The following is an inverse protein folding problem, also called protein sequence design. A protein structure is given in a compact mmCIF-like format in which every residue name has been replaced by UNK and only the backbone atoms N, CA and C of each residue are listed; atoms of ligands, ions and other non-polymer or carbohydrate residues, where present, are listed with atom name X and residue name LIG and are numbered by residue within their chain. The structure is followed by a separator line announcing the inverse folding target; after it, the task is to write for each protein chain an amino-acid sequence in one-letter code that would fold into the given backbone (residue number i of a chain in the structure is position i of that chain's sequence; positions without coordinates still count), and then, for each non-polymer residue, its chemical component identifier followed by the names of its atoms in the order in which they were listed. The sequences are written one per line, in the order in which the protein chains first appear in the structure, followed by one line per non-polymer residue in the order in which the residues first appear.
data_IF_229533017236
#
_entry.id   IF_229533017236
#
_cell.length_a   1.000
_cell.length_b   1.000
_cell.length_c   1.000
_cell.angle_alpha   90.00
_cell.angle_beta   90.00
_cell.angle_gamma   90.00
#
_symmetry.space_group_name_H-M   'P 1'
#
loop_
_entity.id
_entity.type
_entity.pdbx_description
1 polymer ?
#
# COMPACT_ATOMS: atom_id res chain seq x y z
N UNK A 1 1.09 -1.84 -21.85
CA UNK A 1 -0.04 -2.60 -23.87
C UNK A 1 -0.97 -3.50 -22.95
N UNK A 2 -0.80 -4.37 -21.34
CA UNK A 2 -1.67 -5.86 -21.42
C UNK A 2 -2.59 -4.95 -20.94
N UNK A 3 -2.88 -3.93 -19.72
CA UNK A 3 -3.85 -3.50 -19.30
C UNK A 3 -4.89 -2.78 -20.44
N UNK A 4 -4.15 -1.94 -21.48
CA UNK A 4 -5.52 -1.37 -22.32
C UNK A 4 -5.60 -2.81 -23.20
N UNK A 5 -5.12 -4.25 -23.40
CA UNK A 5 -5.27 -5.31 -24.10
C UNK A 5 -6.68 -6.04 -23.24
N UNK A 6 -6.65 -5.97 -21.75
CA UNK A 6 -7.55 -6.51 -20.89
C UNK A 6 -8.84 -4.94 -20.76
N UNK A 7 -8.40 -3.90 -21.08
CA UNK A 7 -10.07 -3.41 -21.48
C UNK A 7 -10.55 -3.45 -22.68
N UNK A 8 -9.89 -4.09 -23.50
CA UNK A 8 -10.45 -4.30 -24.64
C UNK A 8 -11.68 -5.49 -24.86
N UNK A 9 -11.95 -6.13 -23.38
CA UNK A 9 -12.98 -7.13 -23.26
C UNK A 9 -14.19 -5.95 -22.04
N UNK A 10 -13.81 -5.07 -22.14
CA UNK A 10 -14.89 -4.01 -21.63
C UNK A 10 -15.78 -3.64 -22.86
N UNK A 11 -17.21 -3.73 -22.82
CA UNK A 11 -18.09 -3.43 -23.86
C UNK A 11 -18.64 -2.04 -24.76
N UNK A 12 -17.90 -1.21 -23.97
CA UNK A 12 -18.48 0.27 -24.51
C UNK A 12 -17.77 0.91 -25.03
N UNK A 13 -16.10 0.82 -24.30
CA UNK A 13 -15.28 1.50 -24.77
C UNK A 13 -13.89 0.62 -25.38
N UNK A 14 -14.42 -0.59 -25.94
CA UNK A 14 -13.86 -1.54 -26.22
C UNK A 14 -13.31 -0.89 -27.51
N UNK A 15 -14.10 -0.70 -28.27
CA UNK A 15 -13.36 0.09 -30.07
C UNK A 15 -12.38 0.92 -29.90
N UNK A 16 -12.67 1.99 -28.84
CA UNK A 16 -11.77 3.06 -28.78
C UNK A 16 -10.24 2.67 -27.57
N UNK A 17 -10.20 1.48 -26.86
CA UNK A 17 -8.72 0.96 -26.02
C UNK A 17 -8.41 -0.02 -27.48
N UNK A 18 -9.22 -0.32 -28.53
CA UNK A 18 -8.54 -1.25 -30.13
C UNK A 18 -7.81 -0.15 -30.60
N UNK A 19 -8.46 0.78 -31.04
CA UNK A 19 -7.89 2.01 -31.88
C UNK A 19 -6.53 2.54 -31.01
N UNK A 20 -6.96 3.01 -29.95
CA UNK A 20 -5.48 3.55 -28.99
C UNK A 20 -4.35 2.29 -28.78
N UNK A 21 -4.64 0.74 -28.81
CA UNK A 21 -3.44 0.12 -28.52
C UNK A 21 -3.27 -0.22 -30.27
N UNK A 22 -3.97 0.11 -31.20
CA UNK A 22 -3.55 -0.50 -32.84
C UNK A 22 -2.51 1.07 -32.87
N UNK A 23 -2.68 1.98 -32.83
CA UNK A 23 -1.76 3.33 -32.34
C UNK A 23 -0.82 3.06 -31.98
N UNK A 24 -0.78 2.79 -30.54
CA UNK A 24 0.44 2.68 -29.72
C UNK A 24 1.26 1.27 -30.83
N UNK A 25 0.72 0.36 -31.32
CA UNK A 25 1.70 -0.79 -31.69
C UNK A 25 1.98 -0.55 -32.82
N UNK A 26 1.31 0.56 -33.20
CA UNK A 26 2.05 1.11 -34.59
C UNK A 26 3.46 2.34 -34.74
N UNK A 27 2.87 2.81 -33.18
CA UNK A 27 4.01 4.13 -33.01
C UNK A 27 5.19 3.32 -32.29
N UNK A 28 4.88 2.71 -31.19
CA UNK A 28 6.06 2.10 -30.65
C UNK A 28 7.90 1.35 -31.26
N UNK A 29 7.46 1.64 -32.24
CA UNK A 29 8.66 0.70 -33.41
C UNK A 29 8.79 -0.65 -32.68
N UNK A 30 9.83 -1.39 -33.64
CA UNK A 30 10.17 -2.90 -33.40
C UNK A 30 10.64 -3.36 -32.41
N UNK A 31 11.83 -2.72 -31.76
CA UNK A 31 12.44 -2.49 -30.26
C UNK A 31 11.82 -3.15 -29.24
N UNK A 32 10.24 -1.65 -29.05
CA UNK A 32 9.75 -1.50 -27.93
C UNK A 32 8.64 -2.87 -27.98
N UNK A 33 8.12 -2.91 -29.43
CA UNK A 33 7.39 -4.05 -29.76
C UNK A 33 8.09 -5.32 -28.95
N UNK A 34 9.46 -5.59 -29.34
CA UNK A 34 9.93 -6.96 -28.70
C UNK A 34 9.47 -7.05 -27.63
N UNK A 35 10.48 -5.72 -26.75
CA UNK A 35 10.29 -5.89 -25.07
C UNK A 35 8.78 -6.23 -24.70
N UNK A 36 7.92 -5.58 -25.13
CA UNK A 36 6.26 -6.37 -24.70
C UNK A 36 5.77 -7.45 -24.90
N UNK A 37 6.53 -8.21 -26.15
CA UNK A 37 6.38 -9.59 -26.68
C UNK A 37 6.78 -10.35 -25.59
N UNK A 38 8.33 -10.15 -24.93
CA UNK A 38 8.81 -10.99 -23.74
C UNK A 38 7.91 -10.86 -22.43
N UNK A 39 7.65 -9.45 -22.31
CA UNK A 39 6.93 -9.16 -21.14
C UNK A 39 5.66 -9.93 -20.98
N UNK A 40 5.05 -10.10 -22.09
CA UNK A 40 3.57 -10.71 -22.04
C UNK A 40 3.69 -12.15 -21.70
N UNK A 41 4.84 -12.28 -22.38
CA UNK A 41 5.35 -14.24 -22.48
C UNK A 41 6.16 -14.92 -20.93
N UNK A 42 6.43 -14.03 -20.15
CA UNK A 42 6.83 -13.80 -18.94
C UNK A 42 5.62 -13.49 -18.19
N UNK A 43 4.73 -13.01 -17.97
CA UNK A 43 3.75 -12.60 -17.50
C UNK A 43 2.58 -14.30 -17.73
N UNK A 44 2.76 -14.40 -19.04
CA UNK A 44 1.86 -15.82 -19.17
C UNK A 44 2.41 -17.14 -18.12
N UNK A 45 3.96 -17.12 -18.19
CA UNK A 45 4.44 -18.09 -17.62
C UNK A 45 4.05 -18.07 -16.05
N UNK A 46 4.22 -17.06 -15.57
CA UNK A 46 4.14 -16.77 -14.23
C UNK A 46 2.31 -17.05 -14.00
N UNK A 47 1.82 -16.48 -14.39
CA UNK A 47 -0.07 -17.14 -14.33
C UNK A 47 -0.16 -18.65 -14.40
N UNK A 48 0.37 -19.47 -15.04
CA UNK A 48 0.58 -20.59 -15.25
C UNK A 48 0.74 -21.74 -14.39
N UNK A 49 2.24 -20.95 -13.85
CA UNK A 49 3.16 -21.59 -12.42
C UNK A 49 2.13 -21.20 -11.49
N UNK A 50 1.68 -19.66 -11.21
CA UNK A 50 0.68 -19.61 -10.24
C UNK A 50 -0.23 -20.73 -10.12
N UNK A 51 -1.33 -20.74 -10.91
CA UNK A 51 -1.95 -21.42 -10.89
C UNK A 51 -1.74 -23.12 -10.31
N UNK A 52 -0.88 -24.00 -11.29
CA UNK A 52 0.22 -25.07 -10.89
C UNK A 52 0.33 -25.07 -9.32
N UNK A 53 1.08 -24.18 -8.69
CA UNK A 53 1.19 -24.30 -6.95
C UNK A 53 0.16 -23.80 -6.15
N UNK A 54 -1.06 -23.09 -7.14
CA UNK A 54 -1.99 -23.24 -6.08
C UNK A 54 -3.33 -24.58 -6.70
N UNK A 55 -2.97 -25.06 -7.41
CA UNK A 55 -3.32 -26.76 -7.73
C UNK A 55 -2.46 -28.38 -7.03
N UNK A 56 -1.12 -27.57 -6.53
CA UNK A 56 -0.15 -28.71 -6.29
C UNK A 56 -0.58 -29.18 -4.66
N UNK A 57 0.02 -30.10 -4.25
CA UNK A 57 -0.23 -31.05 -3.06
C UNK A 57 0.65 -30.43 -2.29
N UNK A 58 0.43 -30.48 -1.08
CA UNK A 58 1.36 -29.75 0.14
C UNK A 58 2.60 -30.10 0.08
N UNK A 59 3.36 -31.38 -0.62
CA UNK A 59 4.42 -31.87 -0.62
C UNK A 59 4.81 -31.15 -1.77
N UNK A 60 4.53 -31.01 -3.21
CA UNK A 60 4.73 -30.69 -4.22
C UNK A 60 5.21 -28.79 -3.74
N UNK A 61 4.55 -28.14 -3.15
CA UNK A 61 4.51 -26.94 -2.56
C UNK A 61 5.65 -26.93 -2.06
N UNK A 62 6.53 -27.73 -1.16
CA UNK A 62 7.23 -27.03 -0.39
C UNK A 62 8.88 -27.13 -1.24
N UNK A 63 8.96 -27.35 -2.71
CA UNK A 63 9.93 -27.29 -3.35
C UNK A 63 9.93 -25.59 -4.17
N UNK A 64 9.02 -24.97 -4.43
CA UNK A 64 8.43 -24.06 -4.26
C UNK A 64 8.65 -22.56 -3.35
N UNK A 65 9.57 -21.58 -3.96
CA UNK A 65 9.30 -20.44 -3.14
C UNK A 65 8.15 -19.45 -3.41
N UNK A 66 7.18 -19.66 -2.22
CA UNK A 66 6.22 -18.78 -2.07
C UNK A 66 5.95 -18.54 -0.32
N UNK A 67 4.75 -17.30 -0.22
CA UNK A 67 4.35 -17.12 0.84
C UNK A 67 3.25 -17.57 1.32
N UNK A 68 3.12 -18.52 2.77
CA UNK A 68 2.00 -18.76 3.15
C UNK A 68 1.17 -18.12 3.45
N UNK A 69 0.36 -17.24 2.73
CA UNK A 69 -0.93 -16.85 3.18
C UNK A 69 -1.87 -17.13 1.95
N UNK A 70 -3.21 -17.26 2.49
CA UNK A 70 -4.65 -17.83 1.03
C UNK A 70 -4.43 -17.69 -0.05
N UNK A 71 -3.93 -16.72 -0.80
CA UNK A 71 -3.39 -16.67 -2.04
C UNK A 71 -2.51 -17.48 -2.47
N UNK A 72 -1.47 -17.61 -1.98
CA UNK A 72 -0.13 -18.71 -2.14
C UNK A 72 0.41 -17.64 -3.11
N UNK A 73 1.42 -16.44 -2.83
CA UNK A 73 1.96 -15.90 -3.70
C UNK A 73 2.87 -15.98 -3.90
N UNK A 74 3.53 -16.13 -5.29
CA UNK A 74 4.44 -16.59 -5.69
C UNK A 74 5.99 -15.45 -5.39
N UNK A 75 6.74 -16.04 -4.59
CA UNK A 75 8.30 -15.16 -4.39
C UNK A 75 9.25 -15.52 -5.79
N UNK A 76 9.51 -14.51 -6.18
CA UNK A 76 10.48 -15.03 -7.60
C UNK A 76 11.33 -13.97 -7.40
N UNK A 77 12.88 -14.07 -7.69
CA UNK A 77 13.86 -13.28 -7.54
C UNK A 77 14.75 -13.58 -8.99
N UNK A 78 14.99 -12.28 -9.64
CA UNK A 78 15.39 -12.03 -11.18
C UNK A 78 16.44 -11.49 -10.90
N UNK A 79 18.08 -12.55 -11.63
CA UNK A 79 19.28 -11.42 -11.73
C UNK A 79 19.06 -10.69 -12.30
N UNK A 80 20.06 -9.10 -12.15
CA UNK A 80 19.91 -8.24 -12.92
C UNK A 80 21.06 -8.21 -14.38
N UNK A 81 19.98 -8.07 -15.07
CA UNK A 81 20.73 -8.19 -16.75
C UNK A 81 22.32 -6.98 -16.62
N UNK A 82 21.69 -5.64 -15.43
CA UNK A 82 23.49 -4.92 -15.14
C UNK A 82 23.96 -5.89 -14.04
N UNK A 83 25.27 -6.34 -14.68
CA UNK A 83 25.95 -6.61 -13.83
C UNK A 83 26.77 -5.93 -12.48
N UNK A 84 26.40 -4.79 -12.21
CA UNK A 84 26.59 -3.52 -10.82
C UNK A 84 25.26 -3.68 -9.71
N UNK A 85 24.09 -4.24 -10.53
CA UNK A 85 22.41 -3.93 -10.19
C UNK A 85 22.28 -5.21 -9.25
N UNK A 86 21.37 -5.12 -8.22
CA UNK A 86 21.15 -5.88 -7.14
C UNK A 86 19.83 -6.72 -7.81
N UNK A 87 19.86 -7.96 -7.61
CA UNK A 87 18.87 -9.03 -8.01
C UNK A 87 17.68 -8.44 -7.76
N UNK A 88 16.77 -8.26 -8.77
CA UNK A 88 15.17 -8.12 -8.87
C UNK A 88 14.17 -9.11 -7.90
N UNK A 89 13.27 -8.73 -6.87
CA UNK A 89 12.93 -9.53 -6.15
C UNK A 89 11.01 -9.16 -6.29
N UNK A 90 10.53 -9.65 -6.80
CA UNK A 90 9.08 -9.33 -6.70
C UNK A 90 8.36 -10.47 -6.12
N UNK A 91 6.63 -10.05 -5.91
CA UNK A 91 5.68 -10.89 -5.27
C UNK A 91 4.82 -11.24 -6.28
N UNK A 92 4.40 -12.36 -7.12
CA UNK A 92 3.35 -12.47 -8.56
C UNK A 92 2.37 -12.82 -7.68
N UNK A 93 1.29 -12.23 -8.04
CA UNK A 93 -0.33 -13.16 -6.93
C UNK A 93 -1.26 -12.82 -7.91
N UNK A 94 -1.57 -14.52 -8.37
CA UNK A 94 -2.32 -14.92 -8.94
C UNK A 94 -3.54 -15.29 -7.98
N UNK A 95 -4.96 -14.21 -8.40
CA UNK A 95 -5.82 -14.63 -8.18
C UNK A 95 -6.45 -13.46 -6.98
N UNK A 96 -5.30 -12.57 -7.04
CA UNK A 96 -6.06 -11.46 -6.61
C UNK A 96 -6.25 -10.03 -7.47
N UNK A 97 -7.43 -9.15 -7.45
CA UNK A 97 -7.47 -8.05 -8.57
C UNK A 97 -6.49 -6.72 -7.97
N UNK A 98 -5.29 -6.53 -7.85
CA UNK A 98 -4.33 -5.47 -7.53
C UNK A 98 -4.55 -4.02 -8.22
N UNK A 99 -5.88 -4.43 -8.79
CA UNK A 99 -6.38 -3.06 -9.57
C UNK A 99 -6.20 -1.73 -8.08
N UNK A 100 -7.11 -2.27 -6.90
CA UNK A 100 -7.07 -1.61 -5.93
C UNK A 100 -5.81 -1.01 -4.80
N UNK A 101 -4.92 -1.93 -4.82
CA UNK A 101 -4.04 -1.80 -4.14
C UNK A 101 -3.52 -0.83 -5.30
N UNK A 102 -2.74 -0.43 -6.81
CA UNK A 102 -2.56 0.04 -7.73
C UNK A 102 -2.70 1.64 -7.18
N UNK A 103 -4.48 1.86 -6.97
CA UNK A 103 -5.23 3.21 -6.97
C UNK A 103 -4.92 3.39 -5.38
N UNK A 104 -5.23 2.74 -4.78
CA UNK A 104 -4.28 3.37 -3.12
C UNK A 104 -2.36 3.81 -3.17
N UNK A 105 -1.95 3.06 -3.67
CA UNK A 105 -0.34 3.44 -3.79
C UNK A 105 -0.34 4.69 -4.20
N UNK A 106 -1.62 4.92 -5.45
CA UNK A 106 -1.32 6.35 -6.63
C UNK A 106 -1.77 7.71 -5.58
N UNK A 107 -2.59 7.13 -5.10
CA UNK A 107 -3.27 8.10 -4.06
C UNK A 107 -2.06 8.71 -3.10
N UNK A 108 -1.25 7.53 -2.42
CA UNK A 108 -0.51 8.13 -1.60
C UNK A 108 0.78 8.69 -1.68
N UNK A 109 1.13 7.93 -3.44
CA UNK A 109 2.18 9.05 -3.84
C UNK A 109 1.50 10.13 -4.36
N UNK A 110 0.83 10.86 -4.40
CA UNK A 110 -0.03 12.13 -4.43
C UNK A 110 0.38 12.64 -3.32
N UNK A 111 -0.25 12.46 -2.07
CA UNK A 111 -0.02 12.43 -1.03
C UNK A 111 1.80 12.89 -0.27
N UNK A 112 2.39 11.89 -0.59
CA UNK A 112 3.84 11.94 -0.64
C UNK A 112 4.65 13.52 -1.27
N UNK A 113 3.97 13.30 -2.60
CA UNK A 113 4.24 14.40 -3.23
C UNK A 113 4.27 15.83 -2.75
N UNK A 114 3.05 15.84 -1.89
CA UNK A 114 2.27 17.02 -1.25
C UNK A 114 3.13 17.41 -0.23
N UNK A 115 3.58 16.74 0.52
CA UNK A 115 4.29 16.49 1.35
C UNK A 115 5.79 17.20 1.25
N UNK A 116 6.33 16.26 0.29
CA UNK A 116 7.71 17.06 -0.41
C UNK A 116 7.69 18.33 -0.74
N UNK A 117 6.65 18.52 -1.50
CA UNK A 117 6.75 20.12 -2.18
C UNK A 117 6.05 21.19 -1.29
N UNK A 118 5.96 20.38 0.33
CA UNK A 118 5.73 21.61 1.63
C UNK A 118 6.88 21.89 2.46
N UNK A 119 8.14 20.63 1.77
CA UNK A 119 9.34 20.82 2.65
C UNK A 119 9.17 19.61 3.54
N UNK A 120 8.00 18.69 3.52
CA UNK A 120 7.93 17.52 4.67
C UNK A 120 8.39 16.34 3.75
N UNK A 121 9.27 16.37 4.10
CA UNK A 121 9.86 14.27 4.01
C UNK A 121 9.25 13.54 5.08
N UNK A 122 8.26 12.67 4.97
CA UNK A 122 7.33 11.89 5.69
C UNK A 122 8.30 10.22 6.08
N UNK A 123 9.19 10.36 5.04
CA UNK A 123 10.05 8.78 4.99
C UNK A 123 9.01 7.76 4.50
N UNK A 124 8.31 8.00 3.25
CA UNK A 124 7.25 6.94 3.33
C UNK A 124 7.85 5.91 2.20
N UNK A 125 7.66 4.77 2.61
CA UNK A 125 7.64 3.54 1.46
C UNK A 125 6.46 3.61 0.52
N UNK A 126 6.87 3.74 -0.51
CA UNK A 126 5.96 3.95 -1.76
C UNK A 126 5.87 2.49 -2.87
N UNK A 127 5.75 1.06 -2.19
CA UNK A 127 5.97 0.19 -3.16
C UNK A 127 4.78 -0.02 -4.40
N UNK A 128 6.26 -0.04 -5.62
CA UNK A 128 5.62 -0.66 -6.59
C UNK A 128 3.95 -1.98 -6.92
N UNK A 129 3.49 -1.68 -7.53
CA UNK A 129 2.14 -2.84 -7.97
C UNK A 129 1.52 -2.72 -8.91
N UNK A 130 1.47 -3.70 -9.67
CA UNK A 130 1.17 -3.48 -11.24
C UNK A 130 0.63 -4.86 -11.56
N UNK A 131 -1.21 -4.53 -11.50
CA UNK A 131 -2.01 -5.54 -12.35
C UNK A 131 -1.67 -6.11 -13.66
N UNK A 132 -1.46 -7.10 -14.52
CA UNK A 132 -0.49 -7.55 -15.19
C UNK A 132 -2.18 -8.21 -15.66
N UNK A 133 -3.26 -8.46 -15.32
CA UNK A 133 -3.81 -8.90 -16.03
C UNK A 133 -5.05 -9.43 -15.43
N UNK A 134 -6.40 -10.03 -15.50
CA UNK A 134 -7.40 -9.91 -14.98
C UNK A 134 -7.26 -11.13 -13.50
N UNK A 135 -7.55 -10.29 -12.74
CA UNK A 135 -7.09 -11.16 -11.25
C UNK A 135 -5.79 -11.93 -11.36
N UNK A 136 -4.25 -10.98 -11.64
CA UNK A 136 -3.14 -11.21 -11.65
C UNK A 136 -2.40 -9.85 -11.10
N UNK A 137 -1.24 -9.94 -11.13
CA UNK A 137 -0.36 -9.27 -10.94
C UNK A 137 1.23 -9.06 -10.13
N UNK A 138 1.97 -7.67 -9.94
CA UNK A 138 3.27 -7.91 -9.76
C UNK A 138 3.59 -7.02 -8.47
N UNK A 139 3.73 -7.28 -7.33
CA UNK A 139 4.18 -6.71 -6.21
C UNK A 139 5.69 -7.08 -6.01
N UNK A 140 6.11 -4.97 -5.65
CA UNK A 140 7.94 -5.03 -5.54
C UNK A 140 8.20 -5.48 -4.25
N UNK A 141 9.33 -6.04 -3.82
CA UNK A 141 9.45 -6.86 -2.60
C UNK A 141 10.00 -5.39 -1.93
N UNK A 142 9.83 -4.97 -0.93
CA UNK A 142 10.74 -4.09 0.05
C UNK A 142 11.67 -4.88 0.62
N UNK A 143 13.23 -4.68 0.53
CA UNK A 143 14.55 -4.71 0.74
C UNK A 143 14.17 -4.91 2.24
N UNK A 144 14.76 -5.76 3.01
CA UNK A 144 15.18 -5.61 4.59
C UNK A 144 13.82 -5.94 5.61
N UNK A 145 12.66 -5.62 4.46
CA UNK A 145 11.57 -5.90 5.47
C UNK A 145 10.61 -7.02 6.14
N UNK A 146 10.10 -6.98 6.97
CA UNK A 146 9.03 -8.14 7.95
C UNK A 146 8.17 -7.53 8.47
N UNK A 147 7.29 -8.03 8.65
CA UNK A 147 5.60 -7.72 9.40
C UNK A 147 5.76 -7.83 10.56
N UNK A 148 5.53 -6.79 11.38
CA UNK A 148 4.89 -6.93 13.15
C UNK A 148 5.12 -7.80 13.24
N UNK A 149 4.12 -8.28 12.98
CA UNK A 149 3.32 -10.07 13.56
C UNK A 149 4.61 -11.06 13.41
N UNK A 150 5.84 -10.75 12.49
CA UNK A 150 6.55 -11.90 12.36
C UNK A 150 7.64 -11.04 13.68
N UNK A 151 8.14 -10.13 13.98
CA UNK A 151 8.60 -9.20 15.08
C UNK A 151 8.35 -10.11 15.93
N UNK A 152 6.98 -9.59 16.64
CA UNK A 152 6.01 -10.13 17.62
C UNK A 152 6.33 -11.60 18.10
N UNK A 153 6.35 -12.33 16.83
CA UNK A 153 6.37 -13.96 17.40
C UNK A 153 7.63 -14.69 17.74
N UNK A 154 9.36 -13.43 17.09
CA UNK A 154 10.36 -13.77 17.09
C UNK A 154 10.68 -13.60 18.93
N UNK A 155 9.82 -13.05 19.44
CA UNK A 155 10.32 -12.55 20.96
C UNK A 155 8.88 -13.38 21.88
N UNK A 156 8.74 -14.69 21.26
CA UNK A 156 7.84 -15.28 21.57
C UNK A 156 6.36 -15.45 21.82
N UNK A 157 5.12 -16.21 22.27
CA UNK A 157 4.20 -16.09 21.95
C UNK A 157 3.33 -15.12 22.69
N UNK A 158 4.13 -14.40 23.95
CA UNK A 158 3.21 -13.23 24.15
C UNK A 158 4.06 -12.10 23.69
N UNK A 159 4.45 -12.16 22.86
CA UNK A 159 5.31 -11.11 21.75
C UNK A 159 4.48 -9.91 21.29
N UNK A 160 3.04 -10.01 20.67
CA UNK A 160 2.16 -8.79 20.80
C UNK A 160 1.61 -8.44 22.39
N UNK A 161 1.89 -8.66 23.27
CA UNK A 161 1.39 -8.42 24.65
C UNK A 161 2.76 -7.13 25.38
N UNK A 162 3.89 -7.53 24.52
CA UNK A 162 4.71 -6.79 24.98
C UNK A 162 5.12 -5.39 24.71
N UNK A 163 4.93 -4.25 25.02
CA UNK A 163 5.33 -2.80 24.92
C UNK A 163 6.86 -2.22 24.16
N UNK A 164 7.33 -3.45 24.28
CA UNK A 164 8.74 -2.93 23.61
C UNK A 164 9.59 -4.14 22.37
N UNK A 165 8.83 -4.69 22.10
CA UNK A 165 9.24 -5.79 21.29
C UNK A 165 9.97 -4.89 19.53
N UNK A 166 9.06 -4.04 18.99
CA UNK A 166 9.66 -2.58 18.34
C UNK A 166 11.30 -1.99 18.87
N UNK A 167 11.17 -1.66 20.02
CA UNK A 167 12.68 -1.17 20.50
C UNK A 167 13.30 -2.50 20.27
N UNK A 168 13.33 -3.25 21.26
CA UNK A 168 14.07 -4.65 21.16
C UNK A 168 14.97 -4.77 19.92
N UNK A 169 13.62 -4.76 18.69
CA UNK A 169 13.90 -5.18 17.33
C UNK A 169 15.02 -4.63 16.70
N UNK A 170 14.97 -2.97 16.92
CA UNK A 170 16.03 -1.96 16.66
C UNK A 170 16.85 -1.84 17.33
N UNK A 171 17.18 -2.05 18.41
CA UNK A 171 18.25 -2.43 18.95
C UNK A 171 19.28 -3.16 18.50
N UNK A 172 18.61 -4.57 17.89
CA UNK A 172 19.14 -6.04 17.82
C UNK A 172 19.92 -5.59 16.02
N UNK A 173 19.20 -4.77 15.69
CA UNK A 173 19.30 -4.57 14.09
C UNK A 173 20.29 -3.28 13.88
N UNK A 174 20.47 -2.52 14.93
CA UNK A 174 21.31 -0.97 14.69
C UNK A 174 22.10 -0.95 15.70
N UNK A 175 23.31 -1.64 15.95
CA UNK A 175 23.63 -1.97 17.17
C UNK A 175 24.80 -0.47 17.50
N UNK A 176 25.02 0.28 15.98
CA UNK A 176 25.70 1.82 16.55
C UNK A 176 24.54 2.76 16.89
N UNK A 177 24.77 3.08 17.96
CA UNK A 177 23.52 4.86 18.02
C UNK A 177 23.50 5.56 17.10
N UNK A 178 24.00 5.80 15.89
CA UNK A 178 23.77 6.37 14.90
C UNK A 178 22.65 5.79 13.83
N UNK A 179 22.69 4.64 13.70
CA UNK A 179 22.06 3.67 12.51
C UNK A 179 20.27 3.73 13.68
N UNK A 180 20.88 3.42 15.23
CA UNK A 180 19.83 3.73 15.73
C UNK A 180 18.40 4.57 15.77
N UNK A 181 19.24 6.04 16.22
CA UNK A 181 19.02 7.41 15.68
C UNK A 181 18.54 7.27 14.63
N UNK A 182 18.82 6.94 13.74
CA UNK A 182 18.41 7.40 12.15
C UNK A 182 17.24 6.06 11.91
N UNK A 183 17.28 4.87 12.83
CA UNK A 183 16.00 4.36 12.60
C UNK A 183 15.16 4.75 13.18
N UNK A 184 14.95 5.22 14.31
CA UNK A 184 14.14 6.02 15.24
C UNK A 184 13.56 7.08 14.15
N UNK A 185 14.54 8.10 13.95
CA UNK A 185 13.89 8.55 13.09
C UNK A 185 13.11 8.57 12.02
N UNK A 186 13.56 7.80 11.44
CA UNK A 186 12.76 6.80 10.09
C UNK A 186 11.01 6.37 10.27
N UNK A 187 11.17 5.64 11.30
CA UNK A 187 10.22 5.26 12.13
C UNK A 187 9.11 6.05 12.41
N UNK A 188 9.58 7.05 13.26
CA UNK A 188 9.07 8.63 13.39
C UNK A 188 8.26 9.18 12.51
N UNK A 189 8.93 9.39 11.35
CA UNK A 189 8.13 10.39 10.56
C UNK A 189 7.16 9.46 9.24
N UNK A 190 7.59 8.56 9.13
CA UNK A 190 6.70 7.27 8.06
C UNK A 190 5.46 6.70 8.92
N UNK A 191 5.41 6.44 10.33
CA UNK A 191 4.53 6.24 11.34
C UNK A 191 3.56 7.56 11.41
N UNK A 192 3.76 7.98 11.57
CA UNK A 192 3.59 9.84 11.16
C UNK A 192 2.30 9.78 9.67
N UNK A 193 3.01 10.05 8.72
CA UNK A 193 2.64 9.71 7.53
C UNK A 193 1.69 8.72 7.39
N UNK A 194 1.48 7.30 7.55
CA UNK A 194 0.81 6.80 8.04
C UNK A 194 -0.44 6.59 8.52
N UNK A 195 -0.52 7.20 9.90
CA UNK A 195 -1.32 7.48 10.58
C UNK A 195 -2.30 8.59 9.48
N UNK A 196 -1.51 9.89 9.09
CA UNK A 196 -2.84 10.45 8.35
C UNK A 196 -2.96 9.72 6.95
N UNK A 197 -2.55 8.96 6.06
CA UNK A 197 -2.73 8.16 5.01
C UNK A 197 -4.59 7.10 5.87
N UNK A 198 -3.77 6.77 6.62
CA UNK A 198 -4.84 5.74 7.17
C UNK A 198 -6.21 6.57 7.68
N UNK A 199 -6.20 7.48 7.89
CA UNK A 199 -7.24 7.96 8.57
C UNK A 199 -8.04 8.31 7.39
N UNK A 200 -7.11 9.36 6.41
CA UNK A 200 -8.18 10.19 5.48
C UNK A 200 -8.60 9.31 4.69
N UNK A 201 -8.22 7.98 4.13
CA UNK A 201 -8.57 7.05 2.96
C UNK A 201 -9.14 6.17 3.89
N UNK A 202 -9.51 5.66 5.29
CA UNK A 202 -10.11 4.62 5.82
C UNK A 202 -9.61 3.59 5.51
N UNK A 203 -8.58 3.00 5.71
CA UNK A 203 -7.83 1.81 5.06
C UNK A 203 -8.33 0.85 6.51
N UNK A 204 -8.65 0.07 6.26
CA UNK A 204 -9.75 -1.35 6.81
C UNK A 204 -8.91 -2.17 6.93
N UNK A 205 -9.17 -3.43 7.99
CA UNK A 205 -8.27 -4.41 8.07
C UNK A 205 -7.13 -4.47 8.65
N UNK A 206 -6.57 -3.41 9.40
CA UNK A 206 -5.36 -3.49 9.94
C UNK A 206 -4.78 -3.96 11.15
N UNK A 207 -3.80 -4.92 10.48
CA UNK A 207 -3.54 -5.88 12.16
C UNK A 207 -2.03 -5.79 11.75
N UNK A 208 -0.99 -6.63 12.81
CA UNK A 208 0.50 -6.68 12.61
C UNK A 208 0.73 -7.28 11.48
N UNK A 209 -0.34 -8.56 10.65
CA UNK A 209 0.57 -8.99 9.12
C UNK A 209 0.52 -7.52 8.11
N UNK A 210 -0.06 -6.74 8.10
CA UNK A 210 -0.54 -5.47 7.27
C UNK A 210 0.77 -4.77 7.27
N UNK A 211 1.23 -4.64 8.43
CA UNK A 211 1.76 -3.68 8.91
C UNK A 211 3.64 -4.03 8.37
N UNK A 212 4.66 -3.50 8.00
CA UNK A 212 5.60 -3.72 7.73
C UNK A 212 6.73 -2.80 8.07
N UNK A 213 8.06 -3.36 8.72
CA UNK A 213 9.08 -2.93 9.26
C UNK A 213 9.94 -2.90 8.61
N UNK A 214 10.93 -1.90 8.02
CA UNK A 214 12.23 -2.15 7.63
C UNK A 214 13.59 -2.33 8.21
N UNK A 215 14.71 -2.72 8.75
CA UNK A 215 15.89 -2.66 9.46
C UNK A 215 16.08 -1.07 9.96
N UNK A 216 16.06 -0.19 8.67
CA UNK A 216 16.53 1.10 8.31
C UNK A 216 15.36 2.03 9.44
N UNK A 217 14.40 1.65 9.71
CA UNK A 217 13.35 2.41 10.76
C UNK A 217 12.16 2.61 9.72
N UNK A 218 11.89 2.34 8.05
CA UNK A 218 10.45 3.16 7.97
C UNK A 218 9.22 1.81 8.08
N UNK A 219 8.29 2.67 8.68
CA UNK A 219 6.92 1.44 8.99
C UNK A 219 6.12 1.70 7.05
N UNK A 220 5.73 0.68 6.55
CA UNK A 220 4.85 0.88 5.99
C UNK A 220 3.45 -0.35 5.49
N UNK A 221 2.24 0.16 5.51
CA UNK A 221 1.29 -0.72 5.18
C UNK A 221 1.28 -1.73 3.78
N UNK A 222 0.93 -2.35 4.10
CA UNK A 222 0.99 -3.71 2.56
C UNK A 222 -0.82 -3.81 2.20
N UNK A 223 -1.58 -4.78 1.58
CA UNK A 223 -2.30 -5.17 1.31
C UNK A 223 -3.18 -4.14 1.67
N UNK A 224 -3.91 -3.77 0.70
CA UNK A 224 -5.01 -2.34 0.15
C UNK A 224 -6.43 -2.69 0.18
N UNK A 225 -6.65 -4.19 0.04
CA UNK A 225 -8.07 -4.67 -0.48
C UNK A 225 -9.39 -4.28 0.13
N UNK A 226 -9.30 -3.51 1.07
CA UNK A 226 -10.79 -2.78 1.43
C UNK A 226 -10.07 -1.48 2.62
N UNK A 227 -10.46 -0.19 1.65
CA UNK A 227 -10.66 1.14 2.22
C UNK A 227 -11.51 1.84 1.98
N UNK A 228 -11.97 3.12 2.26
CA UNK A 228 -13.02 3.92 2.10
C UNK A 228 -14.06 3.61 3.52
N UNK A 229 -13.32 2.99 4.71
CA UNK A 229 -14.27 2.47 5.82
C UNK A 229 -15.61 1.16 4.90
N UNK A 230 -15.16 0.33 4.18
CA UNK A 230 -15.85 -0.90 3.72
C UNK A 230 -15.32 -1.60 4.79
N UNK A 231 -15.24 -1.46 6.27
CA UNK A 231 -15.06 -2.30 7.14
C UNK A 231 -15.83 -3.54 6.76
N UNK A 232 -15.04 -4.93 7.48
CA UNK A 232 -15.76 -5.95 7.87
C UNK A 232 -16.62 -5.76 8.87
N UNK A 233 -18.17 -6.51 8.95
CA UNK A 233 -19.04 -6.16 9.67
C UNK A 233 -19.20 -7.74 10.45
N UNK A 234 -18.63 -8.05 11.60
CA UNK A 234 -18.97 -9.13 11.66
C UNK A 234 -20.25 -9.47 13.20
N UNK A 235 -21.32 -10.13 12.57
CA UNK A 235 -22.91 -9.98 13.91
C UNK A 235 -23.35 -8.13 13.51
N UNK A 236 -22.77 -7.20 12.59
CA UNK A 236 -23.28 -5.42 12.21
C UNK A 236 -22.40 -4.82 13.41
N UNK A 237 -21.51 -5.02 13.84
CA UNK A 237 -20.90 -4.28 14.37
C UNK A 237 -19.38 -4.43 13.82
N UNK A 238 -18.99 -2.91 13.22
CA UNK A 238 -17.25 -2.91 13.02
C UNK A 238 -16.80 -3.10 13.36
N UNK A 239 -15.92 -4.20 12.50
CA UNK A 239 -14.56 -4.79 13.54
C UNK A 239 -13.48 -3.43 13.77
N UNK A 240 -13.43 -2.31 12.87
CA UNK A 240 -12.41 -1.37 13.07
C UNK A 240 -12.93 -0.62 14.26
N UNK A 241 -13.17 -0.13 15.66
CA UNK A 241 -12.95 0.90 16.67
C UNK A 241 -12.66 2.20 16.12
N UNK A 242 -10.80 1.62 15.85
CA UNK A 242 -10.10 3.04 15.42
C UNK A 242 -10.08 3.47 14.47
N UNK A 243 -9.88 4.83 13.77
CA UNK A 243 -9.61 5.54 12.70
C UNK A 243 -8.23 5.53 11.91
N UNK A 244 -7.06 5.43 13.07
CA UNK A 244 -5.93 4.40 12.27
C UNK A 244 -5.81 3.74 13.40
N UNK A 245 -4.22 2.74 13.06
CA UNK A 245 -3.84 1.90 13.62
C UNK A 245 -2.41 2.66 14.45
N UNK A 246 -2.41 3.41 15.44
CA UNK A 246 -1.22 3.84 16.66
C UNK A 246 -1.49 2.85 17.78
N UNK A 247 -0.48 1.77 18.07
CA UNK A 247 -0.56 1.31 19.32
C UNK A 247 0.28 2.19 20.76
N UNK A 248 0.21 1.47 21.41
CA UNK A 248 0.65 1.67 22.88
C UNK A 248 2.42 1.06 22.91
N UNK A 249 2.82 0.33 22.13
CA UNK A 249 3.96 0.19 21.44
C UNK A 249 4.61 0.71 21.04
N UNK A 250 4.27 1.96 19.75
CA UNK A 250 4.13 2.13 18.76
C UNK A 250 4.71 3.97 19.28
N UNK A 251 4.20 3.96 20.38
CA UNK A 251 3.82 5.24 21.07
C UNK A 251 5.94 4.89 22.23
N UNK A 252 5.82 3.45 22.86
CA UNK A 252 6.70 3.57 23.51
C UNK A 252 8.31 3.41 22.85
N UNK A 253 7.80 3.03 21.64
CA UNK A 253 9.45 3.05 21.08
C UNK A 253 9.67 5.04 20.47
N UNK A 254 8.86 5.70 20.55
CA UNK A 254 8.75 6.99 19.66
C UNK A 254 9.33 7.96 20.77
N UNK A 255 8.58 7.55 22.30
CA UNK A 255 9.06 7.74 23.62
C UNK A 255 11.06 6.93 24.25
N UNK A 256 11.28 6.46 23.29
CA UNK A 256 12.07 5.95 23.71
C UNK A 256 12.18 4.90 25.19
N UNK A 257 10.88 4.16 25.50
CA UNK A 257 10.41 3.86 26.71
C UNK A 257 9.93 4.54 27.60
N UNK A 258 9.07 5.89 27.27
CA UNK A 258 9.14 7.20 28.19
C UNK A 258 9.59 7.51 28.77
N UNK A 259 10.94 7.59 28.36
CA UNK A 259 12.37 8.55 28.56
C UNK A 259 12.21 9.96 28.02
N UNK A 260 11.35 9.49 26.90
CA UNK A 260 11.49 11.55 26.02
C UNK A 260 9.97 11.69 25.90
N UNK A 261 8.99 12.18 27.08
CA UNK A 261 7.43 12.34 27.15
C UNK A 261 7.37 13.54 25.12
N UNK A 262 8.26 14.61 25.55
CA UNK A 262 8.17 15.29 24.46
C UNK A 262 7.79 14.90 22.99
N UNK A 263 8.39 14.00 22.73
CA UNK A 263 8.69 13.00 20.98
C UNK A 263 7.37 12.49 20.86
N UNK A 264 6.13 12.25 21.91
CA UNK A 264 4.98 11.95 22.01
C UNK A 264 3.86 13.11 21.50
N UNK A 265 4.27 14.29 21.56
CA UNK A 265 3.84 15.90 21.36
C UNK A 265 4.42 16.29 20.17
N UNK A 266 6.06 15.92 20.10
CA UNK A 266 6.26 16.31 18.69
C UNK A 266 6.21 15.44 17.43
N UNK A 267 5.22 14.66 17.68
CA UNK A 267 4.66 13.20 16.71
C UNK A 267 3.04 13.41 16.50
N UNK A 268 2.36 13.81 17.39
CA UNK A 268 1.03 14.44 17.17
C UNK A 268 1.07 15.65 16.48
N UNK A 269 1.99 16.56 16.50
CA UNK A 269 2.25 17.91 15.90
C UNK A 269 2.24 17.80 14.53
N UNK A 270 3.79 17.11 14.83
CA UNK A 270 3.75 16.36 13.17
C UNK A 270 2.69 15.69 12.15
N UNK A 271 2.08 14.97 13.00
CA UNK A 271 0.72 14.39 12.19
C UNK A 271 -0.02 15.37 11.63
N UNK A 272 -0.33 16.02 13.08
CA UNK A 272 -1.57 17.69 12.62
C UNK A 272 -0.84 18.50 11.28
N UNK A 273 0.47 18.38 11.37
CA UNK A 273 0.67 19.87 10.05
C UNK A 273 0.67 18.69 8.75
N UNK A 274 1.03 17.42 9.06
CA UNK A 274 0.96 16.70 7.67
C UNK A 274 -0.62 16.43 7.43
N UNK A 275 -1.25 16.23 7.89
CA UNK A 275 -2.97 15.81 7.44
C UNK A 275 -3.29 17.52 7.15
N UNK A 276 -2.50 18.89 8.11
CA UNK A 276 -3.39 19.98 7.14
C UNK A 276 -2.60 19.92 5.90
N UNK A 277 -1.35 20.02 5.61
CA UNK A 277 -0.75 20.12 4.06
C UNK A 277 -1.59 19.49 2.95
N UNK A 278 -2.04 18.25 3.52
CA UNK A 278 -2.97 17.26 2.68
C UNK A 278 -3.90 17.80 2.46
N UNK A 279 -5.03 18.71 3.57
CA UNK A 279 -6.36 19.01 3.95
C UNK A 279 -6.46 20.18 2.48
N UNK A 280 -4.82 20.98 2.54
CA UNK A 280 -5.06 22.43 1.74
C UNK A 280 -5.13 21.72 0.25
N UNK A 281 -4.45 20.90 0.50
CA UNK A 281 -4.32 19.91 -1.43
C UNK A 281 -6.07 19.19 -1.87
N UNK A 282 -6.79 19.64 -0.64
CA UNK A 282 -7.94 18.32 -1.11
C UNK A 282 -7.71 18.39 -2.62
N UNK A 283 -8.53 19.30 -2.23
CA UNK A 283 -9.16 19.48 -3.84
C UNK A 283 -8.31 18.63 -5.55
N UNK A 284 -7.23 18.04 -4.99
CA UNK A 284 -6.38 17.66 -6.04
C UNK A 284 -6.97 16.29 -5.86
N UNK A 285 -6.82 16.05 -4.24
CA UNK A 285 -6.87 14.31 -4.36
C UNK A 285 -8.64 14.27 -4.58
N UNK A 286 -9.02 14.88 -4.19
CA UNK A 286 -10.90 14.74 -4.72
C UNK A 286 -10.98 14.66 -6.04
N UNK A 287 -10.36 15.83 -6.45
CA UNK A 287 -10.46 15.30 -8.37
C UNK A 287 -9.76 14.02 -9.02
N UNK A 288 -8.84 13.63 -8.00
CA UNK A 288 -8.21 12.55 -8.39
C UNK A 288 -9.00 11.64 -8.45
N UNK A 289 -9.47 11.06 -7.43
CA UNK A 289 -10.96 10.36 -6.77
C UNK A 289 -12.19 10.37 -7.54
N UNK A 290 -12.38 11.54 -7.90
CA UNK A 290 -13.42 11.77 -9.08
C UNK A 290 -13.41 11.64 -10.36
N UNK A 291 -11.91 11.77 -10.85
CA UNK A 291 -11.91 11.19 -12.02
C UNK A 291 -11.89 9.87 -12.03
N UNK A 292 -11.17 9.26 -11.29
CA UNK A 292 -11.47 8.02 -11.23
C UNK A 292 -12.68 7.19 -10.27
N UNK A 293 -13.30 7.90 -10.20
CA UNK A 293 -14.74 7.58 -10.25
C UNK A 293 -15.78 7.61 -10.66
N UNK A 294 -15.22 8.85 -11.87
CA UNK A 294 -16.27 9.09 -12.99
C UNK A 294 -15.90 8.14 -14.26
N UNK A 295 -14.56 7.99 -14.26
CA UNK A 295 -14.05 7.03 -15.37
C UNK A 295 -14.77 5.55 -15.08
N UNK A 296 -15.08 5.05 -13.25
CA UNK A 296 -15.20 4.60 -12.42
C UNK A 296 -17.17 4.28 -13.24
N UNK A 297 -17.77 5.11 -12.62
CA UNK A 297 -19.53 5.52 -12.79
C UNK A 297 -19.61 5.32 -13.94
N UNK A 298 -19.40 6.15 -15.03
CA UNK A 298 -19.82 6.17 -16.56
C UNK A 298 -19.61 4.73 -16.99
N UNK A 299 -18.69 3.86 -16.27
CA UNK A 299 -18.39 2.36 -16.81
C UNK A 299 -19.54 1.62 -15.62
N UNK A 300 -19.43 1.98 -14.43
CA UNK A 300 -19.88 0.66 -13.21
C UNK A 300 -21.08 1.08 -13.76
N UNK A 301 -21.96 2.66 -13.71
CA UNK A 301 -23.56 2.01 -13.97
C UNK A 301 -24.08 1.23 -15.18
N UNK A 302 -23.23 0.27 -15.86
CA UNK A 302 -23.29 0.25 -17.07
C UNK A 302 -23.02 -1.15 -17.16
N UNK A 303 -21.52 -1.80 -16.07
CA UNK A 303 -20.75 -3.56 -16.18
C UNK A 303 -20.04 -3.62 -15.51
N UNK A 304 -20.18 -5.32 -14.91
CA UNK A 304 -19.94 -6.33 -14.05
C UNK A 304 -18.24 -5.97 -13.95
N UNK A 305 -17.50 -5.32 -13.85
CA UNK A 305 -16.12 -5.21 -14.09
C UNK A 305 -15.51 -4.30 -12.81
N UNK A 306 -16.52 -3.23 -12.15
CA UNK A 306 -15.96 -2.37 -11.19
C UNK A 306 -15.33 -2.86 -9.87
N UNK A 307 -14.63 -2.17 -9.20
CA UNK A 307 -14.11 -2.09 -7.81
C UNK A 307 -15.18 -2.23 -6.90
N UNK A 308 -15.66 -2.95 -6.21
CA UNK A 308 -16.84 -3.20 -5.22
C UNK A 308 -17.22 -2.43 -4.43
N UNK A 309 -15.95 -1.68 -3.70
CA UNK A 309 -15.52 -0.36 -2.92
C UNK A 309 -15.69 0.68 -3.67
N UNK A 310 -15.70 1.40 -5.12
CA UNK A 310 -16.22 2.33 -5.38
C UNK A 310 -17.42 2.95 -5.99
N UNK A 311 -18.60 2.05 -5.37
CA UNK A 311 -19.46 2.35 -6.09
C UNK A 311 -20.55 3.39 -6.01
N UNK A 312 -20.36 4.45 -4.97
CA UNK A 312 -21.18 5.58 -4.99
C UNK A 312 -20.31 6.78 -4.24
N UNK A 313 -21.42 7.98 -4.81
CA UNK A 313 -21.03 9.09 -4.07
C UNK A 313 -20.57 9.37 -2.57
N UNK A 314 -20.82 8.25 -1.88
CA UNK A 314 -20.46 7.87 -0.35
C UNK A 314 -19.09 7.62 0.12
N UNK A 315 -18.48 7.32 -1.35
CA UNK A 315 -16.82 6.84 -0.75
C UNK A 315 -16.25 7.67 -1.20
N UNK A 316 -16.34 8.95 -2.10
CA UNK A 316 -15.77 10.42 -2.15
C UNK A 316 -16.33 11.45 -0.84
N UNK A 317 -17.83 11.13 -0.19
CA UNK A 317 -18.00 12.01 1.25
C UNK A 317 -17.22 11.35 2.07
N UNK A 318 -16.90 10.10 2.12
CA UNK A 318 -15.70 9.69 3.31
C UNK A 318 -14.97 10.38 3.57
N UNK A 319 -13.80 10.49 2.35
CA UNK A 319 -12.50 10.93 2.03
C UNK A 319 -12.80 13.10 2.39
N UNK A 320 -13.88 13.26 1.81
CA UNK A 320 -14.44 14.52 1.69
C UNK A 320 -14.74 14.94 3.08
N UNK A 321 -14.92 14.14 4.34
CA UNK A 321 -15.07 14.30 5.46
C UNK A 321 -14.31 14.48 6.80
N UNK A 322 -13.11 13.24 6.18
CA UNK A 322 -12.17 13.65 6.76
C UNK A 322 -11.35 14.17 6.44
N UNK A 323 -11.31 14.94 5.61
CA UNK A 323 -10.27 15.60 4.93
C UNK A 323 -10.94 17.39 5.47
N UNK A 324 -12.02 17.17 5.59
CA UNK A 324 -12.67 18.85 6.40
C UNK A 324 -12.18 20.03 5.56
N UNK A 325 -12.24 20.52 3.89
CA UNK A 325 -11.75 21.07 3.14
C UNK A 325 -12.30 22.69 3.62
N UNK A 326 -12.97 22.76 4.46
CA UNK A 326 -13.91 24.13 4.46
C UNK A 326 -13.34 24.53 6.17
N UNK A 327 -12.87 23.83 6.71
CA UNK A 327 -12.48 23.91 7.99
C UNK A 327 -11.09 24.76 7.92
N UNK A 328 -10.66 25.77 9.75
CA UNK A 328 -9.35 26.06 9.99
C UNK A 328 -8.45 25.18 10.18
N UNK A 329 -7.19 25.27 10.10
CA UNK A 329 -6.61 24.40 10.45
C UNK A 329 -6.50 24.14 12.20
N UNK A 330 -7.31 24.70 13.17
CA UNK A 330 -7.22 24.37 14.43
C UNK A 330 -8.39 23.48 14.51
N UNK A 331 -9.67 23.80 13.36
CA UNK A 331 -10.79 22.79 13.80
C UNK A 331 -10.17 21.39 12.89
N UNK A 332 -9.73 21.48 12.27
CA UNK A 332 -9.17 20.28 11.67
C UNK A 332 -7.96 19.18 12.38
N UNK A 333 -7.51 20.13 13.06
CA UNK A 333 -6.63 19.58 14.06
C UNK A 333 -7.15 18.98 15.09
N UNK A 334 -8.18 19.62 15.61
CA UNK A 334 -9.33 18.88 17.04
C UNK A 334 -9.69 17.63 16.47
N UNK A 335 -10.23 17.78 15.04
CA UNK A 335 -10.98 17.12 14.66
C UNK A 335 -10.26 15.16 14.05
N UNK A 336 -9.00 15.75 14.17
CA UNK A 336 -7.83 15.03 13.68
C UNK A 336 -7.56 14.36 14.79
N UNK A 337 -7.55 14.69 16.04
CA UNK A 337 -6.77 14.61 17.52
C UNK A 337 -8.08 13.49 17.92
N UNK A 338 -9.47 13.72 17.92
CA UNK A 338 -10.17 13.11 18.59
C UNK A 338 -10.53 12.04 18.70
#
# INVERSE_FOLDING_TARGET
MELLKDAQNEAYFKGWYQKLLAALQFCAGKALSDEFSKERKLIKILGDIGEKVKSASDSQRQACSYFTSNALPLKITFINANPMGENISIIFKAGDDLRQDMLVLQIIQVMDNIWLQEGLDMQMIIYRCLSTGKGQGMVQMVPDAVTLAKIHRHFGLTGPLKENTIKKWFSQHNPLKADYDKALRNFFYSCAGWCVVTFILGVCDRHNDNIMLTKSGHMFHIDFGKFLGHAQTFGGIKRDRAPFIFTSEMEYFITEGGKNPQHFQDFVELCCRAYNIVRKHSRLLLNLLEMIYVRFLIVIKMLHAGLPELTGIQDLKYVYNNLRPQDTDLEATSHFTR
#
